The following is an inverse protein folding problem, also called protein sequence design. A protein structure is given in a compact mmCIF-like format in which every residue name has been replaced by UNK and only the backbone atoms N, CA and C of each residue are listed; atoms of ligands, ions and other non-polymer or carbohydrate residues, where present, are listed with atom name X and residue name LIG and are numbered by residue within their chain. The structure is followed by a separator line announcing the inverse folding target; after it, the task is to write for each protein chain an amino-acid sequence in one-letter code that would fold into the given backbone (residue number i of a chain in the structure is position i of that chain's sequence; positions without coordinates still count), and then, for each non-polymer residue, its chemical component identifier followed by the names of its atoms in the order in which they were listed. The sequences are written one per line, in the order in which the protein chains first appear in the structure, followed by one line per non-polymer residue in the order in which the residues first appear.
data_IF_921309689568
#
_entry.id   IF_921309689568
#
_cell.length_a   1.000
_cell.length_b   1.000
_cell.length_c   1.000
_cell.angle_alpha   90.00
_cell.angle_beta   90.00
_cell.angle_gamma   90.00
#
_symmetry.space_group_name_H-M   'P 1'
#
loop_
_entity.id
_entity.type
_entity.pdbx_description
1 polymer ?
#
# COMPACT_ATOMS: atom_id res chain seq x y z
N UNK A 1 2.82 -2.53 -25.96
CA UNK A 1 2.97 -0.91 -26.00
C UNK A 1 1.62 -1.07 -25.04
N UNK A 2 1.96 -0.79 -23.55
CA UNK A 2 1.28 -1.32 -22.90
C UNK A 2 -0.58 0.52 -23.12
N UNK A 3 0.70 1.77 -22.82
CA UNK A 3 -0.04 2.68 -22.86
C UNK A 3 0.29 3.35 -24.08
N UNK A 4 -0.13 3.48 -25.34
CA UNK A 4 0.44 3.86 -27.02
C UNK A 4 0.32 5.80 -26.20
N UNK A 5 1.29 6.54 -26.90
CA UNK A 5 1.33 7.95 -26.66
C UNK A 5 -0.12 8.46 -27.18
N UNK A 6 -0.98 9.24 -26.33
CA UNK A 6 -2.15 10.19 -27.46
C UNK A 6 -1.27 11.10 -28.07
N UNK A 7 -2.27 11.31 -29.30
CA UNK A 7 -1.91 12.42 -30.10
C UNK A 7 -1.61 13.45 -29.98
N UNK A 8 -1.68 14.15 -28.55
CA UNK A 8 -1.76 15.48 -28.11
C UNK A 8 -0.41 15.19 -27.31
N UNK A 9 -0.01 14.19 -26.48
CA UNK A 9 1.16 13.99 -25.96
C UNK A 9 2.41 13.69 -26.89
N UNK A 10 2.12 13.14 -28.25
CA UNK A 10 2.82 12.78 -29.29
C UNK A 10 3.08 14.31 -30.00
N UNK A 11 2.53 15.35 -29.83
CA UNK A 11 2.03 16.24 -30.26
C UNK A 11 2.89 17.37 -29.48
N UNK A 12 2.86 17.33 -28.25
CA UNK A 12 3.30 18.29 -27.08
C UNK A 12 4.90 18.04 -27.38
N UNK A 13 5.53 16.39 -26.95
CA UNK A 13 6.65 16.34 -27.15
C UNK A 13 7.60 16.75 -28.22
N UNK A 14 6.62 16.34 -29.57
CA UNK A 14 7.60 16.55 -30.76
C UNK A 14 7.88 17.95 -30.73
N UNK A 15 6.90 19.33 -29.98
CA UNK A 15 7.22 20.83 -29.90
C UNK A 15 8.32 20.85 -28.77
N UNK A 16 8.21 20.27 -27.67
CA UNK A 16 9.18 20.32 -27.09
C UNK A 16 10.31 20.05 -27.38
N UNK A 17 11.06 18.91 -28.25
CA UNK A 17 12.10 18.17 -28.51
C UNK A 17 12.73 19.38 -29.62
N UNK A 18 11.84 19.70 -30.64
CA UNK A 18 12.47 20.72 -31.95
C UNK A 18 12.43 22.12 -31.64
N UNK A 19 11.40 22.69 -30.71
CA UNK A 19 11.36 24.16 -30.84
C UNK A 19 12.10 24.45 -28.87
N UNK A 20 11.61 23.83 -27.90
CA UNK A 20 11.69 24.11 -26.60
C UNK A 20 13.20 23.88 -26.40
N UNK A 21 13.66 22.44 -26.37
CA UNK A 21 14.91 21.85 -26.42
C UNK A 21 16.04 22.71 -26.69
N UNK A 22 16.25 23.00 -27.93
CA UNK A 22 17.23 24.09 -28.82
C UNK A 22 17.66 25.38 -27.83
N UNK A 23 15.89 26.13 -27.80
CA UNK A 23 16.40 27.46 -27.26
C UNK A 23 16.93 26.96 -25.61
N UNK A 24 16.63 26.19 -25.07
CA UNK A 24 17.06 26.08 -23.68
C UNK A 24 18.48 25.51 -23.70
N UNK A 25 19.05 25.27 -24.47
CA UNK A 25 20.78 24.93 -24.85
C UNK A 25 21.19 26.26 -24.98
N UNK A 26 20.79 27.85 -25.14
CA UNK A 26 21.10 28.51 -26.09
C UNK A 26 20.91 29.34 -24.72
N UNK A 27 21.88 30.93 -25.43
CA UNK A 27 20.87 31.72 -24.34
C UNK A 27 19.98 32.68 -25.03
N UNK A 28 19.04 33.27 -24.28
CA UNK A 28 18.91 33.34 -22.66
C UNK A 28 18.56 31.97 -21.97
N UNK A 29 17.76 31.10 -22.48
CA UNK A 29 16.70 29.57 -22.36
C UNK A 29 17.84 28.88 -21.63
N UNK A 30 19.49 28.95 -21.85
CA UNK A 30 20.44 28.27 -21.50
C UNK A 30 19.99 28.76 -19.38
N UNK A 31 19.95 29.94 -19.00
CA UNK A 31 20.05 30.43 -17.57
C UNK A 31 18.65 29.84 -17.16
N UNK A 32 17.42 29.97 -17.78
CA UNK A 32 16.50 29.06 -17.54
C UNK A 32 16.64 27.50 -17.29
N UNK A 33 17.58 27.05 -18.08
CA UNK A 33 17.55 25.55 -17.70
C UNK A 33 18.40 25.68 -16.44
N UNK A 34 19.46 26.44 -15.97
CA UNK A 34 20.44 26.37 -14.67
C UNK A 34 19.27 26.89 -13.53
N UNK A 35 18.36 27.66 -13.63
CA UNK A 35 18.06 27.64 -12.31
C UNK A 35 16.87 26.35 -12.39
N UNK A 36 16.57 25.92 -13.27
CA UNK A 36 15.62 24.69 -12.93
C UNK A 36 16.21 23.42 -12.88
N UNK A 37 17.21 23.16 -12.84
CA UNK A 37 18.52 22.23 -12.09
C UNK A 37 18.68 22.28 -10.98
N UNK A 38 18.70 23.85 -10.51
CA UNK A 38 18.90 24.33 -8.90
C UNK A 38 17.95 24.25 -8.16
N UNK A 39 16.58 24.26 -8.83
CA UNK A 39 15.58 23.99 -8.36
C UNK A 39 15.41 22.62 -7.95
N UNK A 40 15.23 21.76 -9.17
CA UNK A 40 15.42 20.43 -9.21
C UNK A 40 16.34 19.38 -7.77
N UNK A 41 17.52 19.86 -7.83
CA UNK A 41 18.54 19.30 -6.73
C UNK A 41 17.68 20.10 -5.56
N UNK A 42 17.85 21.21 -5.48
CA UNK A 42 16.94 21.36 -3.80
C UNK A 42 15.78 20.45 -3.62
N UNK A 43 14.81 19.74 -4.53
CA UNK A 43 13.66 19.02 -4.07
C UNK A 43 14.15 17.91 -3.80
N UNK A 44 15.29 17.60 -4.75
CA UNK A 44 15.69 15.98 -4.14
C UNK A 44 16.80 16.13 -2.81
N UNK A 45 17.34 16.92 -2.47
CA UNK A 45 18.09 17.28 -1.45
C UNK A 45 16.85 17.64 -0.08
N UNK A 46 15.95 17.68 -0.37
CA UNK A 46 14.61 18.40 0.94
C UNK A 46 13.99 16.62 0.40
N UNK A 47 13.85 15.80 0.09
CA UNK A 47 13.15 14.22 -0.21
C UNK A 47 14.12 13.84 0.29
N UNK A 48 15.48 13.70 0.40
CA UNK A 48 16.47 13.13 1.00
C UNK A 48 16.71 13.19 2.50
N UNK A 49 16.29 14.42 2.86
CA UNK A 49 16.15 14.85 4.48
C UNK A 49 15.20 14.32 5.03
N UNK A 50 13.90 14.95 4.18
CA UNK A 50 12.64 13.60 4.86
C UNK A 50 12.45 12.75 5.26
N UNK A 51 13.42 11.75 4.31
CA UNK A 51 13.33 10.08 4.24
C UNK A 51 14.23 8.95 5.06
N UNK A 52 15.20 10.58 5.39
CA UNK A 52 16.58 9.88 5.96
C UNK A 52 17.00 9.08 4.97
N UNK A 53 17.10 9.58 3.49
CA UNK A 53 17.91 9.21 2.35
C UNK A 53 17.38 7.75 1.91
N UNK A 54 15.79 7.18 2.23
CA UNK A 54 15.36 6.13 1.56
C UNK A 54 14.77 6.82 0.24
N UNK A 55 13.87 7.90 0.16
CA UNK A 55 13.26 7.99 -0.85
C UNK A 55 12.04 7.49 -0.93
N UNK A 56 10.80 7.81 -1.62
CA UNK A 56 9.35 7.21 -1.73
C UNK A 56 9.89 5.53 -2.53
N UNK A 57 10.90 5.41 -3.03
CA UNK A 57 11.42 3.89 -3.64
C UNK A 57 12.47 3.94 -4.13
N UNK A 58 12.65 2.43 -4.45
CA UNK A 58 14.08 1.93 -5.28
C UNK A 58 14.45 2.71 -6.06
N UNK A 59 13.22 3.28 -6.97
CA UNK A 59 13.49 3.86 -8.55
C UNK A 59 14.15 5.47 -8.49
N UNK A 60 13.07 6.10 -7.35
CA UNK A 60 13.63 7.47 -6.90
C UNK A 60 14.81 7.34 -6.09
N UNK A 61 15.27 6.38 -5.09
CA UNK A 61 16.39 6.29 -4.71
C UNK A 61 17.62 6.69 -5.46
N UNK A 62 17.70 5.73 -6.30
CA UNK A 62 18.83 5.72 -7.27
C UNK A 62 18.93 6.53 -7.96
N UNK A 63 17.98 7.49 -8.62
CA UNK A 63 18.09 8.70 -9.63
C UNK A 63 18.60 9.71 -8.20
N UNK A 64 18.03 9.58 -7.14
CA UNK A 64 18.22 11.36 -6.28
C UNK A 64 19.90 10.50 -5.99
N UNK A 65 19.94 9.07 -5.12
CA UNK A 65 21.67 8.95 -4.97
C UNK A 65 22.61 9.45 -6.17
N UNK A 66 21.87 9.31 -7.35
CA UNK A 66 23.28 9.52 -8.96
C UNK A 66 22.97 10.79 -8.99
N UNK A 67 22.29 11.88 -8.52
CA UNK A 67 21.92 13.29 -8.52
C UNK A 67 23.05 13.96 -7.63
N UNK A 68 23.00 13.82 -6.48
CA UNK A 68 24.17 13.89 -5.32
C UNK A 68 25.44 13.52 -5.17
N UNK A 69 25.59 12.19 -6.37
CA UNK A 69 27.13 12.25 -6.81
C UNK A 69 27.48 12.57 -8.08
N UNK A 70 26.59 13.25 -8.96
CA UNK A 70 26.95 14.76 -9.76
C UNK A 70 26.94 15.27 -9.41
N UNK A 71 26.40 16.07 -8.20
CA UNK A 71 26.99 17.27 -8.02
C UNK A 71 27.87 17.46 -6.68
N UNK A 72 28.18 15.89 -6.11
CA UNK A 72 29.46 16.07 -5.28
C UNK A 72 29.68 14.81 -5.17
N UNK A 73 30.70 14.20 -5.57
CA UNK A 73 31.06 12.48 -4.91
C UNK A 73 31.39 12.64 -3.72
N UNK A 74 32.06 13.64 -3.05
CA UNK A 74 32.46 13.43 -1.37
C UNK A 74 31.65 13.75 -0.81
N UNK A 75 30.44 14.37 -0.98
CA UNK A 75 29.08 15.09 -0.14
C UNK A 75 28.62 13.70 0.80
N UNK A 76 28.18 14.46 2.37
CA UNK A 76 27.72 14.33 2.97
C UNK A 76 26.40 13.58 2.92
N UNK A 77 25.66 13.77 1.86
CA UNK A 77 24.35 13.62 1.07
C UNK A 77 24.72 12.08 0.29
N UNK A 78 25.59 11.73 -0.36
CA UNK A 78 25.86 10.58 -1.08
C UNK A 78 26.32 9.83 -0.29
N UNK A 79 27.16 9.81 0.48
CA UNK A 79 27.32 8.74 1.98
C UNK A 79 26.36 8.56 2.58
N UNK A 80 25.33 9.12 2.86
CA UNK A 80 23.95 8.50 3.61
C UNK A 80 23.33 7.75 2.57
N UNK A 81 23.62 8.24 1.37
CA UNK A 81 22.75 7.52 0.66
C UNK A 81 23.00 5.60 0.20
N UNK A 82 25.09 6.00 0.16
CA UNK A 82 24.95 4.25 -0.04
C UNK A 82 25.16 3.51 1.47
N UNK A 83 24.99 4.41 2.41
CA UNK A 83 24.31 3.79 3.66
C UNK A 83 22.81 2.85 4.11
N UNK A 84 22.03 3.44 2.90
CA UNK A 84 20.98 3.03 2.91
C UNK A 84 20.35 2.33 1.49
N UNK A 85 21.40 1.74 0.83
CA UNK A 85 21.22 0.95 -0.43
C UNK A 85 20.94 -0.42 0.10
N UNK A 86 21.48 -0.92 1.15
CA UNK A 86 20.66 -2.08 2.09
C UNK A 86 19.38 -2.16 2.12
N UNK A 87 18.80 -1.26 2.73
CA UNK A 87 17.50 -1.21 3.21
C UNK A 87 16.61 -2.06 2.31
N UNK A 88 17.29 -1.80 0.60
CA UNK A 88 16.34 -2.42 -0.12
C UNK A 88 16.67 -3.80 -1.12
N UNK A 89 17.52 -4.28 -0.28
CA UNK A 89 18.33 -5.24 -0.84
C UNK A 89 17.83 -6.64 0.17
N UNK A 90 16.94 -7.29 -0.38
CA UNK A 90 16.52 -8.95 -0.15
C UNK A 90 16.85 -10.35 -0.06
N UNK A 91 17.14 -10.88 0.61
CA UNK A 91 17.85 -12.59 0.18
C UNK A 91 16.73 -13.18 0.01
N UNK A 92 15.92 -13.47 -0.76
CA UNK A 92 15.01 -14.40 -1.59
C UNK A 92 15.54 -15.95 -1.34
N UNK A 93 15.13 -16.77 -1.68
CA UNK A 93 15.11 -18.65 -2.05
C UNK A 93 15.98 -18.28 -3.21
N UNK A 94 15.60 -17.68 -4.01
CA UNK A 94 16.24 -17.76 -5.81
C UNK A 94 17.66 -16.62 -5.87
N UNK A 95 17.66 -16.34 -4.66
CA UNK A 95 18.92 -14.88 -4.35
C UNK A 95 18.66 -13.46 -4.13
N UNK A 96 19.49 -13.06 -4.21
CA UNK A 96 19.48 -11.17 -3.99
C UNK A 96 18.34 -10.39 -4.81
N UNK A 97 17.71 -9.72 -4.48
CA UNK A 97 16.45 -8.90 -4.92
C UNK A 97 16.59 -7.55 -4.54
N UNK A 98 16.23 -6.49 -5.38
CA UNK A 98 15.77 -5.37 -4.81
C UNK A 98 14.63 -5.00 -4.32
N UNK A 99 13.98 -4.90 -3.59
CA UNK A 99 12.30 -4.57 -3.10
C UNK A 99 12.64 -2.77 -3.85
N UNK A 100 11.01 -3.03 -3.94
CA UNK A 100 10.35 -1.88 -4.53
C UNK A 100 10.16 -0.53 -3.64
N UNK A 101 10.08 -0.92 -2.37
CA UNK A 101 10.03 -0.05 -1.58
C UNK A 101 10.97 -0.73 -0.44
N UNK A 102 11.70 -0.13 0.77
CA UNK A 102 12.46 -0.54 1.91
C UNK A 102 11.61 -1.55 2.77
N UNK A 103 10.56 -2.31 2.15
CA UNK A 103 9.64 -3.19 2.81
C UNK A 103 8.50 -3.52 2.66
N UNK A 104 7.57 -3.54 3.72
CA UNK A 104 6.19 -3.65 4.05
C UNK A 104 5.55 -4.11 5.22
N UNK A 105 6.77 -3.64 6.43
CA UNK A 105 6.40 -3.67 7.77
C UNK A 105 5.21 -3.26 8.04
N UNK A 106 4.95 -2.02 8.18
CA UNK A 106 3.58 -1.28 8.56
C UNK A 106 2.44 -2.27 8.43
N UNK A 107 2.34 -2.37 7.00
CA UNK A 107 1.26 -2.64 6.60
C UNK A 107 1.15 -4.11 6.75
N UNK A 108 1.87 -5.27 6.84
CA UNK A 108 2.31 -6.44 7.05
C UNK A 108 1.63 -6.54 8.94
N UNK A 109 2.35 -6.01 9.79
CA UNK A 109 2.45 -5.33 11.15
C UNK A 109 1.15 -5.64 10.80
N UNK A 110 0.07 -4.23 10.44
CA UNK A 110 -1.42 -3.79 10.39
C UNK A 110 -2.23 -5.47 10.47
N UNK A 111 -2.08 -5.37 9.37
CA UNK A 111 -2.52 -6.71 8.90
C UNK A 111 -2.56 -8.07 9.71
N UNK A 112 -1.56 -8.04 10.40
CA UNK A 112 -1.44 -9.40 11.04
C UNK A 112 -1.57 -9.30 12.56
N UNK A 113 -2.06 -8.22 12.83
CA UNK A 113 -2.65 -7.78 14.42
C UNK A 113 -4.49 -7.94 14.01
N UNK A 114 -4.85 -7.41 13.17
CA UNK A 114 -5.92 -7.69 13.17
C UNK A 114 -6.49 -9.55 12.71
N UNK A 115 -5.72 -9.91 11.86
CA UNK A 115 -5.89 -11.51 11.91
C UNK A 115 -5.92 -12.35 12.94
N UNK A 116 -5.04 -11.66 13.79
CA UNK A 116 -4.52 -12.59 15.19
C UNK A 116 -5.15 -12.72 16.24
N UNK A 117 -6.49 -11.04 16.30
CA UNK A 117 -7.11 -10.74 17.21
C UNK A 117 -8.16 -11.61 16.48
N UNK A 118 -8.57 -11.71 15.35
CA UNK A 118 -9.88 -12.29 15.01
C UNK A 118 -9.87 -13.43 15.05
N UNK A 119 -8.38 -14.49 15.57
CA UNK A 119 -8.83 -15.67 16.50
C UNK A 119 -9.05 -16.26 17.29
N UNK A 120 -9.43 -15.03 18.84
CA UNK A 120 -10.03 -15.08 19.91
C UNK A 120 -8.78 -15.31 20.70
N UNK A 121 -7.85 -16.20 20.13
CA UNK A 121 -6.33 -16.55 20.99
C UNK A 121 -5.42 -15.30 21.46
N UNK A 122 -6.33 -14.25 22.07
CA UNK A 122 -5.33 -13.55 22.64
C UNK A 122 -4.34 -13.56 23.74
N UNK A 123 -4.71 -14.05 25.00
CA UNK A 123 -3.80 -15.32 26.25
C UNK A 123 -2.62 -15.93 25.07
N UNK A 124 -2.52 -16.49 24.28
CA UNK A 124 -1.78 -17.73 23.64
C UNK A 124 -0.55 -16.34 23.22
N UNK A 125 -1.31 -15.52 22.69
CA UNK A 125 -0.26 -14.35 21.67
C UNK A 125 -0.31 -13.38 21.81
N UNK A 126 -0.05 -13.16 23.71
CA UNK A 126 -0.05 -11.68 24.21
C UNK A 126 1.30 -11.17 24.22
N UNK A 127 2.80 -12.57 24.37
CA UNK A 127 3.87 -11.72 23.63
C UNK A 127 4.23 -11.21 22.09
N UNK A 128 3.26 -11.69 21.49
CA UNK A 128 3.83 -11.13 20.07
C UNK A 128 2.87 -9.65 19.92
N UNK A 129 1.78 -10.23 20.31
CA UNK A 129 0.61 -8.84 20.33
C UNK A 129 1.40 -7.78 20.94
N UNK A 130 2.07 -7.61 22.01
CA UNK A 130 2.76 -6.87 22.79
C UNK A 130 3.96 -6.18 22.17
N UNK A 131 4.55 -6.86 20.91
CA UNK A 131 5.34 -6.31 20.34
C UNK A 131 5.15 -6.15 18.74
N UNK A 132 3.98 -6.48 18.53
CA UNK A 132 3.47 -5.92 17.48
C UNK A 132 2.72 -4.31 17.44
N UNK A 133 2.24 -4.04 19.00
CA UNK A 133 1.81 -2.98 19.50
C UNK A 133 2.71 -2.12 19.72
N UNK A 134 3.77 -2.28 20.27
CA UNK A 134 5.76 -1.26 20.50
C UNK A 134 6.07 -1.08 19.32
N UNK A 135 5.65 -1.97 18.09
CA UNK A 135 6.18 -1.30 16.96
C UNK A 135 5.09 -0.80 16.09
N UNK A 136 3.72 -0.54 15.67
CA UNK A 136 3.37 0.25 15.05
C UNK A 136 3.29 1.45 15.75
N UNK A 137 3.30 2.04 17.23
CA UNK A 137 3.68 2.95 18.07
C UNK A 137 4.64 3.49 18.07
N UNK A 138 5.74 2.92 17.70
CA UNK A 138 7.00 3.15 17.25
C UNK A 138 7.25 3.92 15.61
N UNK A 139 6.28 3.24 15.03
CA UNK A 139 6.35 3.56 13.68
C UNK A 139 5.35 5.03 13.24
N UNK A 140 4.57 5.33 14.20
CA UNK A 140 4.38 6.40 13.55
C UNK A 140 4.99 7.92 13.75
N UNK A 141 4.59 8.44 13.16
CA UNK A 141 5.05 9.73 12.08
C UNK A 141 4.50 10.87 13.29
N UNK A 142 5.88 11.09 14.03
CA UNK A 142 5.27 12.24 15.37
C UNK A 142 5.49 13.77 14.96
N UNK A 143 5.75 13.86 13.97
CA UNK A 143 5.92 15.38 13.50
C UNK A 143 5.83 15.64 12.09
N UNK A 144 5.34 16.89 11.54
CA UNK A 144 5.38 17.21 10.42
C UNK A 144 6.89 17.73 9.77
N UNK A 145 7.04 17.38 8.42
CA UNK A 145 8.79 17.40 7.96
C UNK A 145 8.70 19.06 8.36
N UNK A 146 9.79 19.74 7.94
CA UNK A 146 9.98 21.40 8.39
C UNK A 146 9.72 21.97 6.79
N UNK A 147 9.52 23.17 7.17
CA UNK A 147 9.45 24.40 6.30
C UNK A 147 7.84 24.13 5.84
N UNK A 148 7.58 24.85 4.41
CA UNK A 148 6.55 25.32 3.89
C UNK A 148 5.87 23.88 2.82
N UNK A 149 4.89 22.96 3.85
CA UNK A 149 4.70 21.68 3.09
C UNK A 149 3.80 21.99 1.61
N UNK A 150 3.44 23.22 1.15
CA UNK A 150 2.55 23.02 -0.02
C UNK A 150 4.05 23.82 -0.82
N UNK A 151 4.95 24.11 -0.84
CA UNK A 151 5.97 24.85 -1.59
C UNK A 151 6.89 23.41 -1.73
N UNK A 152 6.83 22.59 -0.81
CA UNK A 152 7.65 21.00 -1.01
C UNK A 152 6.65 20.19 -1.80
N UNK A 153 5.25 20.50 -2.30
CA UNK A 153 4.43 19.29 -2.71
C UNK A 153 4.30 18.32 -1.39
N UNK A 154 4.52 18.31 0.12
CA UNK A 154 4.48 17.36 1.11
C UNK A 154 3.01 17.43 1.42
N UNK A 155 1.94 16.30 2.05
CA UNK A 155 0.91 16.22 3.01
C UNK A 155 1.74 16.48 4.11
N UNK A 156 0.51 16.64 5.36
CA UNK A 156 0.59 16.55 6.42
C UNK A 156 1.35 15.24 7.05
N UNK A 157 2.50 15.55 7.70
CA UNK A 157 2.17 13.73 8.26
C UNK A 157 2.75 13.45 9.34
N UNK A 158 2.45 14.26 10.30
CA UNK A 158 2.11 14.17 11.60
C UNK A 158 1.17 13.27 12.05
N UNK A 159 1.71 12.36 13.24
CA UNK A 159 0.24 11.02 12.88
C UNK A 159 -0.13 10.14 12.29
N UNK A 160 0.08 10.27 11.21
CA UNK A 160 0.57 9.63 10.01
C UNK A 160 1.21 8.09 10.24
N UNK A 161 1.06 6.91 9.10
CA UNK A 161 1.98 5.82 9.23
C UNK A 161 2.09 6.12 7.89
N UNK A 162 3.68 5.27 7.54
CA UNK A 162 3.91 5.19 6.16
C UNK A 162 3.73 3.06 5.63
N UNK A 163 3.82 3.22 4.75
CA UNK A 163 3.96 1.86 4.18
C UNK A 163 5.00 0.63 4.72
N UNK A 164 6.02 1.20 5.05
CA UNK A 164 7.37 0.54 5.47
C UNK A 164 7.65 0.92 6.79
N UNK A 165 8.61 1.83 7.21
CA UNK A 165 9.13 2.26 8.35
C UNK A 165 8.84 3.95 8.95
N UNK A 166 9.41 3.96 9.91
CA UNK A 166 9.11 5.88 10.12
C UNK A 166 10.04 6.66 9.09
N UNK A 167 10.83 5.80 8.78
CA UNK A 167 12.27 6.25 7.79
C UNK A 167 11.55 6.91 6.71
N UNK A 168 11.12 6.07 5.95
CA UNK A 168 10.41 6.31 4.60
C UNK A 168 9.81 7.36 4.63
N UNK A 169 8.83 8.30 5.93
CA UNK A 169 8.56 9.33 6.02
C UNK A 169 7.18 9.73 4.89
N UNK A 170 6.69 9.05 3.90
CA UNK A 170 6.25 8.53 3.52
C UNK A 170 4.34 7.85 3.61
N UNK A 171 3.90 8.90 4.37
CA UNK A 171 2.74 8.35 4.85
C UNK A 171 1.58 8.14 3.96
N UNK A 172 0.60 7.17 4.13
CA UNK A 172 -0.31 6.64 3.03
C UNK A 172 -1.82 6.24 3.80
N UNK A 173 -2.73 6.64 3.38
CA UNK A 173 -4.54 6.54 4.11
C UNK A 173 -4.66 5.60 4.33
N UNK A 174 -4.44 4.50 3.61
CA UNK A 174 -4.73 2.87 3.38
C UNK A 174 -3.83 2.37 5.00
N UNK A 175 -2.47 2.95 4.82
CA UNK A 175 -1.47 2.12 5.98
C UNK A 175 -1.68 2.97 7.36
N UNK A 176 -2.15 4.30 7.45
CA UNK A 176 -2.64 5.13 8.24
C UNK A 176 -3.73 4.02 9.20
N UNK A 177 -4.76 4.21 8.42
CA UNK A 177 -6.00 3.31 8.53
C UNK A 177 -5.61 2.08 9.34
N UNK A 178 -5.09 1.47 8.61
CA UNK A 178 -4.95 -0.07 9.13
C UNK A 178 -3.93 0.09 10.24
N UNK A 179 -2.82 0.64 10.50
CA UNK A 179 -2.05 0.48 12.00
C UNK A 179 -3.06 1.86 13.02
N UNK A 180 -3.41 2.41 12.63
CA UNK A 180 -4.68 3.27 13.51
C UNK A 180 -5.43 2.40 14.10
N UNK A 181 -6.35 1.36 13.57
CA UNK A 181 -7.58 0.53 13.68
C UNK A 181 -6.36 -0.69 14.41
N UNK A 182 -5.73 -1.15 14.28
CA UNK A 182 -4.37 -2.03 15.22
C UNK A 182 -4.34 -1.71 16.44
N UNK A 183 -3.23 -0.21 16.45
CA UNK A 183 -3.47 0.22 17.88
C UNK A 183 -4.67 0.69 18.84
N UNK A 184 -5.72 0.81 17.91
CA UNK A 184 -7.58 0.87 18.83
C UNK A 184 -7.85 -0.16 19.40
N UNK A 185 -7.88 -1.10 18.67
CA UNK A 185 -8.37 -2.59 18.92
C UNK A 185 -7.05 -3.31 20.09
N UNK A 186 -5.64 -2.82 19.76
CA UNK A 186 -5.12 -3.43 21.17
C UNK A 186 -5.10 -2.57 22.58
N UNK A 187 -5.37 -1.57 21.87
CA UNK A 187 -5.85 -0.66 23.15
C UNK A 187 -7.19 -0.81 24.17
N UNK A 188 -8.16 -1.64 23.56
CA UNK A 188 -9.51 -2.32 24.00
C UNK A 188 -8.75 -3.52 25.34
N UNK A 189 -7.60 -3.97 24.84
CA UNK A 189 -6.89 -5.42 25.73
C UNK A 189 -6.24 -4.94 27.00
N UNK A 190 -6.11 -5.83 28.15
CA UNK A 190 -5.41 -5.21 28.95
C UNK A 190 -3.83 -5.08 28.41
N UNK A 191 -3.45 -4.41 29.34
CA UNK A 191 -1.98 -3.25 29.22
C UNK A 191 -0.93 -4.66 30.09
N UNK A 192 -1.54 -5.71 31.08
CA UNK A 192 -0.81 -6.38 31.49
C UNK A 192 -0.36 -8.05 29.97
N UNK A 193 -1.34 -7.45 29.10
CA UNK A 193 -0.99 -8.64 27.78
C UNK A 193 -0.73 -7.97 26.44
N UNK A 194 -0.94 -6.89 26.18
CA UNK A 194 -0.47 -5.49 24.99
C UNK A 194 0.75 -4.91 25.22
N UNK A 195 0.83 -4.74 26.56
CA UNK A 195 1.58 -3.52 26.84
C UNK A 195 0.61 -2.02 26.55
N UNK A 196 1.06 -1.16 27.52
CA UNK A 196 0.30 0.13 27.50
C UNK A 196 -0.03 0.52 25.83
N UNK A 197 -1.78 1.10 26.26
CA UNK A 197 -2.13 2.19 25.09
C UNK A 197 -1.36 3.40 24.30
N UNK A 198 -1.75 3.18 23.23
CA UNK A 198 -0.80 4.54 22.33
C UNK A 198 -1.81 5.73 23.29
N UNK A 199 -0.84 7.11 23.74
CA UNK A 199 -0.90 7.88 23.91
C UNK A 199 -2.72 8.90 23.24
N UNK A 200 -3.70 9.33 23.70
CA UNK A 200 -4.96 9.69 23.62
C UNK A 200 -4.60 10.91 22.26
N UNK A 201 -3.69 11.46 22.83
CA UNK A 201 -3.37 13.00 21.48
C UNK A 201 -2.64 12.40 20.44
N UNK A 202 -1.73 11.27 20.39
CA UNK A 202 -1.34 10.38 19.05
C UNK A 202 -2.29 9.83 18.87
N UNK A 203 -3.33 9.39 18.53
CA UNK A 203 -4.73 8.67 18.23
C UNK A 203 -5.09 9.93 17.56
N UNK A 204 -5.88 10.97 18.30
CA UNK A 204 -5.76 12.14 17.93
C UNK A 204 -5.58 12.88 16.24
N UNK A 205 -4.00 12.66 16.30
CA UNK A 205 -2.92 12.99 15.79
C UNK A 205 -2.92 11.98 14.34
N UNK A 206 -3.78 10.67 14.35
CA UNK A 206 -3.57 9.71 13.17
C UNK A 206 -4.58 10.06 12.83
N UNK A 207 -5.43 10.61 13.68
CA UNK A 207 -7.32 11.02 13.23
C UNK A 207 -7.13 12.07 12.15
N UNK A 208 -6.35 12.98 12.56
CA UNK A 208 -6.52 14.30 12.18
C UNK A 208 -5.50 14.23 10.69
N UNK A 209 -4.58 12.78 10.56
CA UNK A 209 -3.97 12.47 9.36
C UNK A 209 -4.71 12.36 8.22
N UNK A 210 -5.82 11.34 8.88
CA UNK A 210 -6.62 10.42 8.02
C UNK A 210 -7.84 11.86 7.68
N UNK A 211 -8.38 12.35 8.49
CA UNK A 211 -9.20 13.11 7.78
C UNK A 211 -8.69 14.55 7.01
N UNK A 212 -7.46 14.76 6.87
CA UNK A 212 -6.60 15.39 6.20
C UNK A 212 -6.27 14.83 4.39
N UNK A 213 -6.74 13.85 4.34
CA UNK A 213 -7.20 12.86 3.09
C UNK A 213 -8.51 13.18 2.45
N UNK A 214 -9.04 13.68 2.85
CA UNK A 214 -10.93 13.98 2.75
C UNK A 214 -10.94 14.73 1.75
N UNK A 215 -11.15 13.94 0.34
CA UNK A 215 -11.32 14.73 -0.92
C UNK A 215 -12.76 15.54 -0.94
N UNK A 216 -13.52 16.87 -1.38
CA UNK A 216 -14.34 16.95 -1.54
C UNK A 216 -15.53 16.69 -1.94
N UNK A 217 -15.46 15.46 -2.58
CA UNK A 217 -16.29 13.98 -3.01
C UNK A 217 -16.53 13.04 -2.17
N UNK A 218 -15.63 13.18 -0.61
CA UNK A 218 -16.01 11.86 0.10
C UNK A 218 -14.64 11.25 0.55
N UNK A 219 -14.46 11.12 -0.68
CA UNK A 219 -13.44 9.70 -0.68
C UNK A 219 -12.22 10.34 -0.30
N UNK A 220 -10.99 9.20 0.31
CA UNK A 220 -10.08 9.42 0.66
C UNK A 220 -8.85 9.09 -0.28
N UNK A 221 -7.67 10.20 -0.50
CA UNK A 221 -6.47 10.41 -1.26
C UNK A 221 -5.71 9.07 -1.18
N UNK A 222 -5.18 8.25 -1.73
CA UNK A 222 -3.94 7.95 -1.63
C UNK A 222 -2.91 8.94 -2.65
N UNK A 223 -1.16 8.71 -2.27
CA UNK A 223 -0.39 9.70 -2.45
C UNK A 223 -0.63 8.81 -3.96
N UNK A 224 -0.65 8.35 -4.49
CA UNK A 224 -1.21 8.00 -6.39
C UNK A 224 -2.30 7.83 -6.80
N UNK A 225 -3.15 8.73 -7.75
CA UNK A 225 -4.42 8.70 -8.00
C UNK A 225 -5.25 7.25 -8.69
N UNK A 226 -4.01 6.56 -8.69
CA UNK A 226 -4.75 5.40 -9.52
C UNK A 226 -4.08 3.87 -8.60
N UNK A 227 -4.99 4.16 -7.53
CA UNK A 227 -5.10 3.08 -6.50
C UNK A 227 -5.77 1.30 -6.86
N UNK A 228 -5.12 0.80 -7.63
CA UNK A 228 -5.01 -0.67 -7.88
C UNK A 228 -3.46 -1.54 -7.19
N UNK A 229 -4.06 -2.66 -6.50
CA UNK A 229 -2.85 -2.84 -5.47
C UNK A 229 -2.80 -4.35 -5.05
N UNK A 230 -4.44 -4.63 -5.22
CA UNK A 230 -4.15 -6.07 -5.31
C UNK A 230 -4.65 -6.51 -6.49
N UNK A 231 -4.56 -7.85 -6.70
CA UNK A 231 -5.14 -8.61 -8.02
C UNK A 231 -6.63 -9.18 -8.21
N UNK A 232 -7.38 -8.27 -8.10
CA UNK A 232 -8.10 -6.91 -8.86
C UNK A 232 -9.39 -7.02 -8.12
N UNK A 233 -10.42 -7.68 -8.89
CA UNK A 233 -11.85 -8.14 -8.41
C UNK A 233 -12.27 -8.24 -7.24
N UNK A 234 -11.32 -9.01 -6.75
CA UNK A 234 -11.65 -9.83 -5.12
C UNK A 234 -11.09 -8.70 -4.09
N UNK A 235 -10.27 -8.69 -4.30
CA UNK A 235 -9.31 -7.45 -3.20
C UNK A 235 -10.23 -6.03 -3.46
N UNK A 236 -10.60 -5.19 -4.83
CA UNK A 236 -11.18 -4.15 -4.78
C UNK A 236 -12.92 -4.79 -4.28
N UNK A 237 -13.52 -5.46 -4.22
CA UNK A 237 -14.23 -6.11 -3.71
C UNK A 237 -14.39 -5.94 -1.91
N UNK A 238 -13.66 -6.58 -1.43
CA UNK A 238 -13.41 -7.06 -0.48
C UNK A 238 -13.33 -5.86 0.13
N UNK A 239 -12.59 -4.41 0.15
CA UNK A 239 -12.73 -3.41 0.89
C UNK A 239 -13.54 -2.37 0.21
N UNK A 240 -14.75 -2.50 -0.78
CA UNK A 240 -15.70 -2.16 -1.13
C UNK A 240 -16.95 -2.00 -0.48
N UNK A 241 -17.09 -3.67 -0.01
CA UNK A 241 -17.98 -4.09 0.81
C UNK A 241 -17.73 -3.64 2.01
N UNK A 242 -16.90 -4.30 2.66
CA UNK A 242 -16.48 -3.51 4.18
C UNK A 242 -16.92 -2.11 3.99
N UNK A 243 -16.35 -1.32 3.25
CA UNK A 243 -16.73 0.52 3.59
C UNK A 243 -17.88 0.83 3.65
N UNK A 244 -18.71 0.28 2.54
CA UNK A 244 -20.43 0.11 2.67
C UNK A 244 -20.79 -0.41 3.74
N UNK A 245 -20.15 -1.19 4.10
CA UNK A 245 -20.81 -2.06 5.75
C UNK A 245 -20.77 -1.04 7.06
N UNK A 246 -19.10 -0.80 6.75
CA UNK A 246 -19.11 0.75 7.79
C UNK A 246 -20.28 1.88 7.79
N UNK A 247 -20.41 2.07 7.03
CA UNK A 247 -21.69 3.28 6.33
C UNK A 247 -22.86 2.71 6.46
N UNK A 248 -23.28 1.42 7.25
CA UNK A 248 -24.95 1.08 7.69
C UNK A 248 -25.31 0.35 6.54
N UNK A 249 -24.94 0.11 5.30
CA UNK A 249 -24.97 -0.80 4.36
C UNK A 249 -25.14 -2.12 4.76
N UNK A 250 -26.20 -2.87 4.47
CA UNK A 250 -26.51 -3.97 4.37
C UNK A 250 -26.87 -4.68 3.03
N UNK A 251 -26.94 -6.55 3.10
CA UNK A 251 -27.14 -6.91 2.32
C UNK A 251 -28.75 -6.57 1.88
N UNK A 252 -29.57 -6.39 2.84
CA UNK A 252 -31.10 -6.25 2.73
C UNK A 252 -31.11 -4.45 2.47
N UNK A 253 -30.76 -4.19 2.79
CA UNK A 253 -30.62 -2.72 2.04
C UNK A 253 -29.82 -1.81 1.22
N UNK A 254 -29.17 -2.43 0.48
CA UNK A 254 -28.34 -1.90 -0.68
C UNK A 254 -27.97 -3.38 -1.88
N UNK A 255 -28.34 -2.33 -2.56
CA UNK A 255 -28.45 -3.31 -4.32
C UNK A 255 -26.91 -3.18 -4.50
N UNK A 256 -26.37 -2.21 -4.28
CA UNK A 256 -24.54 -2.33 -4.49
C UNK A 256 -23.90 -3.45 -3.67
N UNK A 257 -24.12 -3.95 -2.44
CA UNK A 257 -23.78 -4.95 -1.68
C UNK A 257 -24.58 -6.18 -2.20
N UNK A 258 -25.89 -6.43 -2.44
CA UNK A 258 -26.53 -7.97 -3.67
C UNK A 258 -25.58 -7.99 -4.70
N UNK A 259 -24.81 -7.14 -5.43
CA UNK A 259 -24.34 -7.36 -6.71
C UNK A 259 -22.96 -7.70 -6.35
N UNK A 260 -22.43 -6.96 -5.51
CA UNK A 260 -20.98 -7.58 -4.88
C UNK A 260 -21.05 -8.78 -4.84
N UNK A 261 -22.04 -9.25 -3.81
CA UNK A 261 -22.12 -10.70 -3.38
C UNK A 261 -22.18 -11.87 -4.82
N UNK A 262 -23.24 -11.28 -5.58
CA UNK A 262 -23.59 -11.99 -6.59
C UNK A 262 -22.62 -11.88 -7.78
N UNK A 263 -21.76 -11.33 -7.82
CA UNK A 263 -20.24 -10.99 -8.66
C UNK A 263 -19.75 -12.06 -7.88
N UNK A 264 -19.16 -12.30 -6.81
CA UNK A 264 -18.51 -13.08 -5.82
C UNK A 264 -18.65 -14.33 -6.46
N UNK A 265 -19.94 -14.83 -6.21
CA UNK A 265 -20.78 -15.94 -6.17
C UNK A 265 -20.78 -16.46 -7.74
N UNK A 266 -21.05 -15.77 -8.24
CA UNK A 266 -20.59 -16.31 -9.91
C UNK A 266 -19.38 -16.47 -10.29
N UNK A 267 -18.36 -16.13 -9.36
CA UNK A 267 -17.07 -16.46 -9.64
C UNK A 267 -16.26 -17.55 -9.00
N UNK A 268 -16.81 -18.10 -8.20
CA UNK A 268 -16.88 -19.63 -7.10
C UNK A 268 -16.39 -20.82 -8.05
N UNK A 269 -15.08 -20.97 -7.38
CA UNK A 269 -14.94 -22.55 -8.63
C UNK A 269 -15.26 -23.21 -8.42
N UNK A 270 -15.92 -24.53 -8.52
CA UNK A 270 -16.06 -25.92 -8.82
C UNK A 270 -15.75 -25.92 -7.32
N UNK A 271 -14.14 -26.28 -7.05
CA UNK A 271 -13.02 -26.61 -5.79
C UNK A 271 -13.92 -25.82 -4.32
N UNK A 272 -14.84 -24.36 -4.38
CA UNK A 272 -15.10 -23.61 -3.57
C UNK A 272 -14.40 -22.31 -3.16
N UNK A 273 -13.77 -22.26 -4.02
CA UNK A 273 -12.41 -21.10 -3.76
C UNK A 273 -12.36 -19.99 -4.96
N UNK A 274 -11.69 -18.95 -4.67
CA UNK A 274 -11.60 -18.13 -5.99
C UNK A 274 -9.88 -18.37 -6.49
N UNK A 275 -10.22 -17.59 -7.40
CA UNK A 275 -8.51 -17.89 -7.71
C UNK A 275 -7.86 -16.70 -9.36
N UNK A 276 -7.70 -15.26 -9.01
CA UNK A 276 -7.62 -14.61 -10.25
C UNK A 276 -6.23 -14.39 -10.78
N UNK A 277 -6.02 -14.00 -12.33
CA UNK A 277 -5.27 -14.18 -12.73
C UNK A 277 -4.91 -12.34 -12.98
N UNK A 278 -3.20 -12.40 -12.45
CA UNK A 278 -3.03 -10.84 -12.50
C UNK A 278 -2.98 -10.04 -14.33
N UNK A 279 -4.03 -10.94 -15.00
CA UNK A 279 -4.29 -10.53 -16.22
C UNK A 279 -5.46 -9.87 -16.44
N UNK A 280 -6.55 -9.92 -15.02
CA UNK A 280 -7.38 -9.21 -14.66
C UNK A 280 -7.17 -7.49 -14.48
N UNK A 281 -6.20 -7.82 -14.18
CA UNK A 281 -5.63 -6.46 -13.71
C UNK A 281 -5.42 -5.10 -15.23
N UNK A 282 -4.60 -6.04 -15.94
CA UNK A 282 -4.78 -5.43 -17.25
C UNK A 282 -5.68 -5.22 -18.50
N UNK A 283 -6.60 -6.25 -18.51
CA UNK A 283 -7.96 -5.95 -19.51
C UNK A 283 -8.92 -6.15 -18.80
N UNK A 284 -8.88 -5.61 -17.49
CA UNK A 284 -9.93 -5.04 -16.86
C UNK A 284 -11.33 -6.32 -16.85
N UNK A 285 -10.91 -7.14 -16.82
CA UNK A 285 -11.91 -8.43 -16.90
C UNK A 285 -11.39 -9.36 -16.51
N UNK A 286 -12.45 -10.11 -14.87
CA UNK A 286 -12.40 -11.27 -13.93
C UNK A 286 -11.75 -12.55 -15.36
N UNK A 287 -10.25 -12.72 -15.15
CA UNK A 287 -9.66 -13.85 -15.63
C UNK A 287 -9.43 -14.51 -14.83
N UNK A 288 -10.01 -15.85 -14.38
CA UNK A 288 -9.36 -16.99 -13.82
C UNK A 288 -8.07 -17.65 -13.68
N UNK A 289 -7.52 -18.16 -12.76
CA UNK A 289 -6.40 -18.69 -12.83
C UNK A 289 -6.07 -19.58 -13.69
N UNK A 290 -4.76 -20.14 -14.55
CA UNK A 290 -4.80 -21.18 -15.47
C UNK A 290 -4.95 -22.64 -14.59
N UNK A 291 -6.26 -23.18 -15.37
CA UNK A 291 -6.52 -24.28 -14.91
C UNK A 291 -8.04 -24.22 -13.79
N UNK A 292 -8.44 -23.23 -14.09
CA UNK A 292 -9.21 -22.93 -12.71
C UNK A 292 -8.75 -23.33 -11.49
N UNK A 293 -8.02 -22.88 -11.21
CA UNK A 293 -7.24 -22.99 -9.41
C UNK A 293 -7.65 -22.60 -8.98
N UNK A 294 -8.02 -22.37 -7.37
CA UNK A 294 -8.24 -21.86 -6.49
C UNK A 294 -6.91 -21.19 -5.97
N UNK A 295 -6.51 -20.01 -5.51
CA UNK A 295 -5.71 -19.30 -4.75
C UNK A 295 -6.25 -18.73 -2.84
N UNK A 296 -5.15 -19.07 -2.73
CA UNK A 296 -5.52 -18.42 -0.86
C UNK A 296 -5.78 -17.13 -0.77
N UNK A 297 -5.19 -15.90 -0.84
CA UNK A 297 -5.43 -14.66 -0.66
C UNK A 297 -6.55 -14.55 -1.36
N UNK A 298 -7.23 -15.09 -2.94
CA UNK A 298 -7.94 -14.60 -3.52
C UNK A 298 -9.03 -14.99 -2.90
N UNK A 299 -9.27 -16.65 -2.11
CA UNK A 299 -10.39 -17.00 -1.41
C UNK A 299 -10.68 -16.11 -0.56
N UNK A 300 -9.18 -16.11 0.19
CA UNK A 300 -9.77 -15.56 1.70
C UNK A 300 -10.18 -14.12 1.73
N UNK A 301 -10.05 -13.00 0.48
CA UNK A 301 -10.69 -11.76 0.34
C UNK A 301 -11.79 -11.96 0.14
N UNK A 302 -12.66 -12.93 -1.28
CA UNK A 302 -13.42 -13.26 -1.05
C UNK A 302 -14.62 -13.56 -0.04
N UNK A 303 -13.83 -14.90 0.75
CA UNK A 303 -15.24 -15.19 1.84
C UNK A 303 -14.91 -13.53 3.11
N UNK A 304 -14.34 -13.21 3.21
CA UNK A 304 -13.97 -11.95 4.09
C UNK A 304 -15.30 -10.93 3.38
N UNK A 305 -15.45 -10.52 2.71
CA UNK A 305 -16.45 -9.94 2.03
C UNK A 305 -17.67 -10.26 1.43
N UNK A 306 -17.64 -11.75 1.72
CA UNK A 306 -19.11 -12.24 1.73
C UNK A 306 -19.46 -12.41 3.36
N UNK A 307 -18.46 -12.72 3.69
CA UNK A 307 -18.41 -12.42 5.75
C UNK A 307 -19.10 -10.88 6.36
N UNK A 308 -18.33 -9.91 5.55
CA UNK A 308 -19.06 -8.44 6.12
C UNK A 308 -20.34 -8.06 5.54
N UNK A 309 -20.39 -8.37 4.29
CA UNK A 309 -22.08 -8.37 3.85
C UNK A 309 -23.10 -9.52 4.59
N UNK A 310 -22.95 -9.99 5.59
CA UNK A 310 -23.83 -11.13 5.91
C UNK A 310 -24.54 -12.38 5.41
N UNK A 311 -23.51 -12.96 4.42
CA UNK A 311 -23.65 -14.17 3.82
C UNK A 311 -23.98 -15.31 4.63
N UNK A 312 -23.11 -15.04 5.53
CA UNK A 312 -23.50 -16.41 6.61
C UNK A 312 -24.82 -17.01 7.12
N UNK A 313 -25.47 -15.03 7.00
CA UNK A 313 -26.79 -15.57 7.95
C UNK A 313 -27.54 -16.08 6.67
N UNK A 314 -27.03 -15.75 5.66
CA UNK A 314 -28.28 -16.48 4.29
C UNK A 314 -28.01 -17.78 4.60
N UNK A 315 -26.72 -17.85 3.64
CA UNK A 315 -26.23 -19.15 3.63
C UNK A 315 -24.88 -19.44 4.08
N UNK A 316 -24.42 -20.08 4.73
CA UNK A 316 -23.55 -20.30 5.51
C UNK A 316 -22.56 -21.41 4.72
N UNK A 317 -23.26 -22.12 3.63
CA UNK A 317 -22.68 -23.11 2.89
C UNK A 317 -21.49 -22.85 1.64
N UNK A 318 -21.62 -21.67 1.86
CA UNK A 318 -21.11 -21.01 0.24
C UNK A 318 -19.68 -20.13 0.95
N UNK A 319 -19.81 -19.96 2.56
CA UNK A 319 -18.38 -19.75 3.38
C UNK A 319 -17.97 -21.16 3.81
N UNK A 320 -18.47 -22.24 4.22
CA UNK A 320 -17.89 -23.55 4.11
C UNK A 320 -16.89 -23.60 3.21
N UNK A 321 -17.56 -23.40 1.84
CA UNK A 321 -16.89 -24.55 0.76
C UNK A 321 -15.38 -23.47 0.81
N UNK A 322 -15.62 -21.86 0.76
CA UNK A 322 -14.35 -21.51 0.70
C UNK A 322 -13.50 -21.86 1.45
N UNK A 323 -14.01 -22.10 2.73
CA UNK A 323 -12.61 -22.41 4.40
C UNK A 323 -12.32 -23.68 4.30
N UNK A 324 -12.88 -24.65 3.68
CA UNK A 324 -12.74 -26.20 2.95
C UNK A 324 -11.97 -25.79 2.18
N UNK A 325 -11.72 -25.27 1.13
CA UNK A 325 -10.11 -24.61 0.24
C UNK A 325 -9.48 -24.17 1.16
N UNK A 326 -9.14 -22.86 2.01
CA UNK A 326 -8.16 -22.89 2.80
C UNK A 326 -7.52 -23.80 3.45
N UNK A 327 -8.30 -24.51 4.39
CA UNK A 327 -7.75 -25.43 5.10
C UNK A 327 -7.28 -26.64 4.51
N UNK A 328 -7.99 -26.91 3.38
CA UNK A 328 -7.03 -27.68 2.25
C UNK A 328 -5.97 -27.37 1.76
N UNK A 329 -5.23 -26.24 1.49
CA UNK A 329 -4.28 -25.59 1.25
C UNK A 329 -3.55 -25.27 1.98
N UNK A 330 -3.34 -25.70 3.72
CA UNK A 330 -2.22 -25.56 4.56
C UNK A 330 -1.58 -27.00 4.82
N UNK A 331 -0.35 -26.86 4.84
CA UNK A 331 0.73 -27.46 5.22
C UNK A 331 0.62 -28.03 6.32
N UNK A 332 1.41 -29.19 6.98
CA UNK A 332 1.76 -29.51 7.80
C UNK A 332 2.19 -28.86 8.99
N UNK A 333 2.95 -27.68 8.77
CA UNK A 333 4.28 -27.15 9.55
C UNK A 333 2.68 -25.72 9.76
N UNK A 334 1.59 -25.38 9.15
CA UNK A 334 0.52 -24.90 9.08
C UNK A 334 0.95 -23.67 8.48
N UNK A 335 1.95 -23.64 7.53
CA UNK A 335 2.22 -22.56 6.58
C UNK A 335 1.39 -22.52 5.30
N UNK A 336 1.54 -21.95 4.40
CA UNK A 336 0.41 -21.96 3.28
C UNK A 336 1.34 -21.71 1.99
N UNK A 337 0.98 -22.44 0.98
CA UNK A 337 1.77 -22.67 0.24
C UNK A 337 2.16 -21.16 -0.72
N UNK A 338 3.62 -20.74 -1.31
CA UNK A 338 3.33 -19.71 -2.05
C UNK A 338 2.78 -20.39 -3.85
N UNK A 339 2.24 -19.23 -3.94
CA UNK A 339 1.45 -19.00 -5.37
C UNK A 339 1.95 -17.62 -6.30
N UNK A 340 1.30 -17.95 -7.82
CA UNK A 340 1.41 -16.63 -8.23
C UNK A 340 1.12 -15.40 -7.36
N UNK A 341 1.91 -14.03 -7.37
CA UNK A 341 1.89 -12.95 -7.10
C UNK A 341 0.47 -12.50 -7.06
N UNK A 342 0.08 -11.83 -5.93
CA UNK A 342 -1.40 -11.98 -5.68
C UNK A 342 -1.64 -9.59 -5.79
N UNK A 343 -0.44 -9.00 -5.94
CA UNK A 343 -0.60 -7.73 -6.21
C UNK A 343 0.15 -6.95 -7.18
N UNK A 344 -0.49 -6.02 -7.88
CA UNK A 344 -0.42 -4.72 -8.41
C UNK A 344 0.05 -3.66 -8.28
N UNK A 345 0.85 -3.05 -9.51
CA UNK A 345 0.97 -1.51 -9.23
C UNK A 345 0.45 -0.66 -10.68
N UNK A 346 -0.69 -0.23 -10.13
CA UNK A 346 -0.74 0.63 -11.40
C UNK A 346 -1.62 -0.04 -12.70
N UNK A 347 -2.11 -1.45 -12.51
CA UNK A 347 -2.20 -2.25 -13.38
C UNK A 347 -1.22 -3.29 -14.14
N UNK A 348 0.14 -3.02 -13.66
CA UNK A 348 0.74 -3.66 -14.22
C UNK A 348 1.58 -4.58 -13.20
N UNK A 349 1.55 -6.06 -13.58
CA UNK A 349 1.89 -6.86 -12.08
C UNK A 349 3.75 -7.06 -12.30
N UNK A 350 3.98 -6.97 -11.14
CA UNK A 350 5.75 -6.98 -11.12
C UNK A 350 6.27 -8.65 -11.63
N UNK A 351 6.99 -8.57 -12.78
CA UNK A 351 7.37 -10.46 -13.02
C UNK A 351 8.02 -11.14 -12.15
#
# INVERSE_FOLDING_TARGET
MYSPHSLVQGMSWAFLHKFVEPIMFHWPGRKLREKALAMAIRHVHYEDECTHYINLGAVPKALSMLACWIEDPDSEAFKCHIARVYDYLWVAEDGMKMQIYDGSQVWDAGFTVEALLATGLIKELGPTLKRAHAFLKNSQLLENFPGDLNYWYRHISKGGWTFTTADDGWLVSDCTGTALKACLLLSNISPKIVGEPMEIDRQYDGINCLMSFMNDNGGFRHLNSYGSWGVCFTYGTWFAVAGLVCAGRTFTNSATIRKACDFLLSKELPSGGWGESYLSAHIVVYTNLKGNRPHGTHTAWAVLALLDAGQAEIDPALLHRGARVLLNLQLEDGEFPQYEKPFVIQGNCLP
#
